data_IF_318278050797
#
_entry.id   IF_318278050797
#
_cell.length_a   1.000
_cell.length_b   1.000
_cell.length_c   1.000
_cell.angle_alpha   90.00
_cell.angle_beta   90.00
_cell.angle_gamma   90.00
#
_symmetry.space_group_name_H-M   'P 1'
#
loop_
_entity.id
_entity.type
_entity.pdbx_description
1 polymer ?
#
# COMPACT_ATOMS: atom_id res chain seq x y z
N UNK A 1 -19.49 35.81 -48.80
CA UNK A 1 -19.48 34.57 -48.57
C UNK A 1 -18.44 33.78 -47.63
N UNK A 2 -18.95 33.13 -46.54
CA UNK A 2 -17.82 32.26 -45.65
C UNK A 2 -16.74 32.27 -45.40
N UNK A 3 -16.52 32.62 -44.06
CA UNK A 3 -15.08 32.75 -43.30
C UNK A 3 -14.78 31.28 -42.81
N UNK A 4 -13.37 30.76 -42.97
CA UNK A 4 -12.75 29.52 -43.02
C UNK A 4 -12.58 29.72 -41.72
N UNK A 5 -13.56 28.89 -40.69
CA UNK A 5 -13.26 28.42 -39.02
C UNK A 5 -11.93 27.74 -38.64
N UNK A 6 -10.93 28.27 -38.52
CA UNK A 6 -9.98 27.21 -38.53
C UNK A 6 -10.06 26.17 -36.97
N UNK A 7 -10.48 25.01 -37.21
CA UNK A 7 -10.90 24.23 -36.23
C UNK A 7 -9.50 24.04 -35.50
N UNK A 8 -9.72 24.73 -34.22
CA UNK A 8 -9.01 24.21 -33.07
C UNK A 8 -8.64 23.14 -32.95
N UNK A 9 -7.08 22.16 -33.04
CA UNK A 9 -7.07 20.63 -32.76
C UNK A 9 -6.72 20.84 -30.85
N UNK A 10 -8.16 20.71 -30.64
CA UNK A 10 -8.54 20.33 -29.05
C UNK A 10 -7.66 18.91 -28.62
N UNK A 11 -6.30 18.95 -28.51
CA UNK A 11 -5.55 17.75 -28.05
C UNK A 11 -6.29 17.37 -26.98
N UNK A 12 -7.63 15.98 -26.98
CA UNK A 12 -7.96 15.31 -26.46
C UNK A 12 -6.53 14.28 -25.45
N UNK A 13 -5.88 14.99 -24.54
CA UNK A 13 -5.58 14.02 -23.50
C UNK A 13 -6.45 13.30 -23.13
N UNK A 14 -6.36 12.40 -23.72
CA UNK A 14 -6.73 10.94 -23.47
C UNK A 14 -6.75 10.92 -21.86
N UNK A 15 -7.07 11.17 -20.74
CA UNK A 15 -7.65 10.88 -19.31
C UNK A 15 -7.43 9.62 -19.15
N UNK A 16 -6.46 8.82 -18.96
CA UNK A 16 -6.32 7.39 -18.83
C UNK A 16 -6.85 6.98 -17.25
N UNK A 17 -8.15 6.65 -17.72
CA UNK A 17 -8.84 5.88 -16.89
C UNK A 17 -8.19 4.74 -15.95
N UNK A 18 -7.68 5.09 -14.77
CA UNK A 18 -6.94 4.76 -13.98
C UNK A 18 -7.94 3.43 -13.39
N UNK A 19 -8.11 2.16 -13.64
CA UNK A 19 -8.89 1.04 -13.24
C UNK A 19 -9.06 1.86 -11.76
N UNK A 20 -10.51 1.91 -11.10
CA UNK A 20 -10.69 2.04 -9.44
C UNK A 20 -9.59 0.58 -8.61
N UNK A 21 -9.42 -0.77 -9.62
CA UNK A 21 -8.71 -1.74 -9.29
C UNK A 21 -7.22 -1.49 -9.42
N UNK A 22 -7.10 -0.55 -9.19
CA UNK A 22 -5.20 -0.12 -9.15
C UNK A 22 -4.53 -0.56 -8.13
N UNK A 23 -3.52 -1.27 -8.45
CA UNK A 23 -3.00 -2.27 -7.42
C UNK A 23 -2.63 -1.36 -6.18
N UNK A 24 -3.32 -2.17 -5.02
CA UNK A 24 -3.15 -1.54 -3.94
C UNK A 24 -1.72 -1.98 -2.79
N UNK A 25 -0.99 -2.59 -3.36
CA UNK A 25 -0.09 -2.67 -2.70
C UNK A 25 1.26 -1.79 -3.11
N UNK A 26 1.37 -0.96 -2.16
CA UNK A 26 2.80 -0.14 -2.27
C UNK A 26 4.22 -0.59 -2.02
N UNK A 27 5.44 -0.61 -3.03
CA UNK A 27 6.89 -1.70 -2.46
C UNK A 27 7.18 -1.52 -1.56
N UNK A 28 6.32 -0.32 -0.17
CA UNK A 28 6.95 -0.47 1.22
C UNK A 28 6.28 -1.11 1.98
N UNK A 29 5.19 -1.26 1.59
CA UNK A 29 3.95 -2.49 2.12
C UNK A 29 4.65 -3.68 2.19
N UNK A 30 5.30 -4.46 1.17
CA UNK A 30 6.12 -5.48 0.96
C UNK A 30 6.95 -5.52 1.96
N UNK A 31 7.62 -4.36 2.62
CA UNK A 31 8.79 -4.50 3.83
C UNK A 31 8.23 -4.62 4.69
N UNK A 32 6.70 -4.15 5.49
CA UNK A 32 5.99 -4.48 6.61
C UNK A 32 5.61 -6.06 6.27
N UNK A 33 4.84 -6.55 4.70
CA UNK A 33 4.68 -8.15 4.73
C UNK A 33 5.51 -9.16 5.41
N UNK A 34 6.61 -8.55 4.71
CA UNK A 34 8.08 -9.56 5.11
C UNK A 34 8.49 -9.63 6.90
N UNK A 35 8.08 -8.63 6.85
CA UNK A 35 8.80 -8.52 8.26
C UNK A 35 7.03 -9.11 9.41
N UNK A 36 5.93 -8.96 9.18
CA UNK A 36 5.04 -10.03 9.42
C UNK A 36 5.37 -11.50 9.34
N UNK A 37 5.86 -11.66 8.36
CA UNK A 37 6.22 -13.15 7.70
C UNK A 37 7.11 -13.84 8.87
N UNK A 38 8.31 -13.08 9.03
CA UNK A 38 9.53 -13.42 9.84
C UNK A 38 9.25 -13.80 10.85
N UNK A 39 8.32 -12.62 11.98
CA UNK A 39 7.38 -13.14 13.05
C UNK A 39 7.01 -13.86 13.72
N UNK A 40 5.99 -14.84 12.51
CA UNK A 40 4.68 -15.41 12.13
C UNK A 40 5.84 -16.68 12.00
N UNK A 41 6.86 -16.80 11.78
CA UNK A 41 8.23 -18.16 11.50
C UNK A 41 8.26 -18.07 12.77
N UNK A 42 9.09 -16.98 13.64
CA UNK A 42 9.47 -17.29 15.05
C UNK A 42 8.60 -17.66 15.91
N UNK A 43 7.60 -17.22 15.71
CA UNK A 43 6.63 -17.44 16.59
C UNK A 43 5.83 -19.09 16.53
N UNK A 44 5.69 -19.52 15.14
CA UNK A 44 5.59 -21.16 15.01
C UNK A 44 7.02 -21.78 15.45
N UNK A 45 8.41 -21.22 14.85
CA UNK A 45 9.59 -22.14 15.65
C UNK A 45 9.55 -22.19 16.83
N UNK A 46 9.25 -20.92 17.95
CA UNK A 46 9.09 -21.22 19.25
C UNK A 46 8.00 -22.32 19.93
N UNK A 47 6.69 -22.67 19.13
CA UNK A 47 5.80 -23.74 19.08
C UNK A 47 7.11 -24.92 19.19
N UNK A 48 7.84 -25.03 18.19
CA UNK A 48 8.61 -26.22 17.70
C UNK A 48 9.52 -26.68 18.44
N UNK A 49 10.09 -25.78 19.46
CA UNK A 49 11.22 -25.53 20.45
C UNK A 49 11.26 -26.43 21.25
N UNK A 50 9.90 -26.17 22.52
CA UNK A 50 10.14 -25.95 23.91
C UNK A 50 8.99 -27.16 23.77
N UNK A 51 8.57 -27.95 24.88
CA UNK A 51 7.59 -28.42 25.30
C UNK A 51 6.68 -27.76 25.19
N UNK A 52 5.29 -28.55 24.79
CA UNK A 52 3.82 -27.84 24.31
C UNK A 52 3.86 -27.05 26.12
N UNK A 53 3.96 -27.15 27.63
CA UNK A 53 3.92 -26.85 28.41
C UNK A 53 5.02 -26.10 28.67
N UNK A 54 5.75 -25.66 28.43
CA UNK A 54 6.82 -24.31 28.62
C UNK A 54 6.20 -23.64 28.10
N UNK A 55 6.80 -22.31 28.89
CA UNK A 55 6.14 -20.57 28.66
C UNK A 55 6.44 -20.01 27.60
N UNK A 56 7.68 -20.42 26.80
CA UNK A 56 7.87 -19.91 25.16
C UNK A 56 6.15 -20.74 24.42
N UNK A 57 5.92 -21.64 24.62
CA UNK A 57 5.10 -22.00 24.01
C UNK A 57 3.42 -21.65 24.36
N UNK A 58 3.26 -21.64 25.26
CA UNK A 58 2.03 -21.17 25.89
C UNK A 58 1.24 -19.78 25.70
N UNK A 59 2.99 -18.79 26.10
CA UNK A 59 2.92 -17.53 26.05
C UNK A 59 3.11 -16.52 25.48
N UNK A 60 5.09 -16.65 25.04
CA UNK A 60 5.32 -16.02 23.88
C UNK A 60 4.91 -16.25 22.62
N UNK A 61 5.02 -17.54 21.78
CA UNK A 61 3.67 -18.15 20.93
C UNK A 61 2.76 -17.04 20.68
N UNK A 62 2.12 -17.29 21.21
CA UNK A 62 0.67 -16.91 20.52
C UNK A 62 0.48 -15.47 20.86
N UNK A 63 1.27 -15.29 21.40
CA UNK A 63 1.40 -13.30 21.55
C UNK A 63 2.11 -12.65 20.15
N UNK A 64 3.22 -13.60 19.90
CA UNK A 64 3.71 -13.32 18.30
C UNK A 64 3.32 -13.45 17.39
N UNK A 65 2.11 -14.58 17.31
CA UNK A 65 1.34 -15.63 15.96
C UNK A 65 0.15 -13.58 16.36
N UNK A 66 -0.71 -13.41 17.10
CA UNK A 66 -1.78 -12.32 17.68
C UNK A 66 -1.28 -11.22 17.09
N UNK A 67 0.30 -10.42 17.71
CA UNK A 67 0.74 -9.66 17.21
C UNK A 67 0.99 -9.48 15.70
N UNK A 68 1.76 -10.27 15.05
CA UNK A 68 1.93 -10.83 13.50
C UNK A 68 1.27 -10.81 13.05
N UNK A 69 -0.09 -11.28 13.32
CA UNK A 69 -1.62 -11.61 12.57
C UNK A 69 -2.35 -10.12 12.36
N UNK A 70 -2.80 -9.88 13.86
CA UNK A 70 -3.89 -8.48 13.99
C UNK A 70 -3.08 -7.16 13.70
N UNK A 71 -1.77 -6.95 14.00
CA UNK A 71 -1.10 -5.67 14.04
C UNK A 71 -0.69 -5.50 13.00
N UNK A 72 0.35 -6.47 12.68
CA UNK A 72 1.98 -6.39 11.02
C UNK A 72 0.53 -6.56 10.22
N UNK A 73 -0.19 -7.41 9.94
CA UNK A 73 -0.49 -7.94 8.49
C UNK A 73 -1.70 -6.90 8.33
N UNK A 74 -2.51 -6.04 9.10
CA UNK A 74 -3.42 -5.15 8.77
C UNK A 74 -2.40 -4.03 8.67
N UNK A 75 -1.99 -3.18 9.12
CA UNK A 75 -0.86 -2.45 9.02
C UNK A 75 -0.20 -2.87 7.90
N UNK A 76 0.14 -3.79 7.13
CA UNK A 76 0.80 -3.90 5.92
C UNK A 76 0.19 -3.95 4.63
N UNK A 77 -1.42 -4.01 4.56
CA UNK A 77 -2.21 -3.77 3.75
C UNK A 77 -2.86 -2.18 3.68
N UNK A 78 -3.11 -2.07 5.03
CA UNK A 78 -3.54 -0.41 5.01
C UNK A 78 -2.57 0.46 5.12
N UNK A 79 -1.49 0.18 5.62
CA UNK A 79 -0.36 1.58 5.08
C UNK A 79 -0.43 1.77 3.89
N UNK A 80 -1.52 3.22 3.34
CA UNK A 80 -1.21 3.51 2.02
C UNK A 80 -0.59 5.39 2.16
N UNK A 81 0.51 5.63 1.37
CA UNK A 81 1.36 6.54 1.63
C UNK A 81 0.79 7.37 0.58
N UNK A 82 -0.11 8.45 0.98
CA UNK A 82 -0.50 9.67 -0.65
C UNK A 82 0.94 10.31 -1.06
N UNK A 83 0.76 9.85 -2.30
CA UNK A 83 1.80 10.20 -3.07
C UNK A 83 1.77 12.08 -3.52
N UNK A 84 2.95 12.58 -2.60
CA UNK A 84 2.90 13.61 -1.97
C UNK A 84 2.76 14.82 -4.23
N UNK A 85 2.98 13.87 -5.13
CA UNK A 85 2.76 13.87 -6.65
C UNK A 85 1.69 14.73 -7.19
N UNK A 86 0.40 14.01 -6.44
CA UNK A 86 -1.29 14.84 -6.67
C UNK A 86 -1.14 16.27 -6.71
N UNK A 87 -0.58 15.99 -4.87
CA UNK A 87 -0.68 17.87 -4.61
C UNK A 87 -0.22 18.58 -5.65
N UNK A 88 0.89 18.33 -6.41
CA UNK A 88 1.77 19.57 -7.12
C UNK A 88 0.94 19.48 -8.81
N UNK A 89 0.10 18.58 -9.01
CA UNK A 89 -0.75 18.83 -10.50
C UNK A 89 -2.09 19.89 -9.80
N UNK A 90 -2.67 19.14 -9.26
CA UNK A 90 -4.08 20.63 -8.68
C UNK A 90 -3.17 21.32 -8.89
N UNK A 91 -2.20 22.97 -7.78
CA UNK A 91 -1.45 23.50 -7.41
C UNK A 91 -1.29 23.86 -8.56
N UNK A 92 -0.74 23.66 -9.66
CA UNK A 92 -0.01 24.21 -10.91
C UNK A 92 -1.12 24.34 -11.92
N UNK A 93 -2.15 23.31 -12.08
CA UNK A 93 -3.44 24.00 -12.71
C UNK A 93 -4.16 24.98 -12.25
N UNK A 94 -4.27 24.97 -10.86
CA UNK A 94 -4.78 26.53 -9.88
C UNK A 94 -3.95 27.81 -10.15
N UNK A 95 -2.91 27.05 -10.68
CA UNK A 95 -2.19 28.70 -10.66
C UNK A 95 -1.83 29.21 -11.70
N UNK A 96 -2.27 28.82 -12.94
CA UNK A 96 -2.66 28.89 -14.36
C UNK A 96 -0.75 28.97 -15.23
N UNK A 97 0.07 28.79 -14.59
CA UNK A 97 1.21 28.86 -14.93
C UNK A 97 1.54 27.87 -16.32
N UNK A 98 1.41 28.02 -17.44
CA UNK A 98 1.69 27.51 -18.77
C UNK A 98 3.21 27.00 -18.73
#
# INVERSE_FOLDING_TARGET
MAKKVKKRHIKQTKKVRVSPFSIYWEKKNYHFLALGIIVIIVGFYMLSVGAWNSFSSLVIAPILLVAGYVLIFPLSIFYRKKNKKELTQDSNVAAGKS
#
